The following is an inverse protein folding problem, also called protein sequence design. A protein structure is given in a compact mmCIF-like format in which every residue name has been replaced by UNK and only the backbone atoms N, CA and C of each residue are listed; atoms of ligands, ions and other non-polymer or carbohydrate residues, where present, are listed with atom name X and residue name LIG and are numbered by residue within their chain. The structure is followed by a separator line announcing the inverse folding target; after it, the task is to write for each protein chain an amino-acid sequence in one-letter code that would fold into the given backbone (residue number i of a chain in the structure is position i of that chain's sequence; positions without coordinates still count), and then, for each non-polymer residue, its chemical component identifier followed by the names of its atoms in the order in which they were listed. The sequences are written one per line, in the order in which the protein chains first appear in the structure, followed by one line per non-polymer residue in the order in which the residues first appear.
data_IF_771440463601
#
_entry.id   IF_771440463601
#
_cell.length_a   1.000
_cell.length_b   1.000
_cell.length_c   1.000
_cell.angle_alpha   90.00
_cell.angle_beta   90.00
_cell.angle_gamma   90.00
#
_symmetry.space_group_name_H-M   'P 1'
#
loop_
_entity.id
_entity.type
_entity.pdbx_description
1 polymer ?
#
# COMPACT_ATOMS: atom_id res chain seq x y z
N UNK A 1 15.91 20.59 24.19
CA UNK A 1 14.64 19.83 25.11
C UNK A 1 13.57 18.58 24.03
N UNK A 2 14.37 17.74 23.37
CA UNK A 2 14.12 16.70 22.67
C UNK A 2 12.72 16.02 23.05
N UNK A 3 11.39 16.17 22.63
CA UNK A 3 10.65 15.59 22.78
C UNK A 3 10.49 14.12 21.85
N UNK A 4 10.39 13.24 22.77
CA UNK A 4 10.12 11.87 22.26
C UNK A 4 9.12 11.64 22.21
N UNK A 5 8.04 11.33 20.64
CA UNK A 5 7.36 10.89 19.98
C UNK A 5 7.63 9.22 19.64
N UNK A 6 6.51 8.57 20.46
CA UNK A 6 6.79 7.24 20.04
C UNK A 6 5.13 6.88 19.45
N UNK A 7 5.02 6.43 18.34
CA UNK A 7 4.07 6.40 17.77
C UNK A 7 3.62 4.30 17.71
N UNK A 8 2.56 4.45 19.04
CA UNK A 8 2.22 3.50 19.36
C UNK A 8 0.99 2.59 18.56
N UNK A 9 1.34 1.54 18.13
CA UNK A 9 0.46 1.35 17.32
C UNK A 9 -0.23 -0.30 17.98
N UNK A 10 -1.59 -0.22 18.67
CA UNK A 10 -1.76 -1.03 19.46
C UNK A 10 -2.82 -2.06 18.71
N UNK A 11 -1.48 -3.30 18.47
CA UNK A 11 -2.14 -4.24 17.93
C UNK A 11 -3.30 -5.30 19.31
N UNK A 12 -4.15 -5.39 18.72
CA UNK A 12 -4.78 -5.86 19.88
C UNK A 12 -4.32 -7.66 19.79
N UNK A 13 -3.57 -8.33 20.52
CA UNK A 13 -2.98 -9.80 20.55
C UNK A 13 -4.27 -10.47 20.89
N UNK A 14 -4.91 -11.57 20.07
CA UNK A 14 -5.51 -12.35 21.13
C UNK A 14 -4.35 -13.80 20.91
N UNK A 15 -3.90 -14.20 21.79
CA UNK A 15 -3.68 -14.83 22.30
C UNK A 15 -4.35 -16.47 22.01
N UNK A 16 -3.98 -17.02 20.86
CA UNK A 16 -4.76 -18.22 20.91
C UNK A 16 -3.53 -19.51 20.92
N UNK A 17 -3.24 -20.03 22.38
CA UNK A 17 -1.94 -20.93 21.86
C UNK A 17 -2.49 -22.60 21.57
N UNK A 18 -2.21 -22.59 20.33
CA UNK A 18 -2.66 -24.23 19.75
C UNK A 18 -1.57 -24.95 19.65
N UNK A 19 -1.05 -25.85 20.54
CA UNK A 19 0.00 -26.97 20.15
C UNK A 19 -0.25 -27.53 18.63
N UNK A 20 -0.04 -27.14 18.13
CA UNK A 20 0.15 -28.07 16.82
C UNK A 20 1.20 -29.14 16.96
N UNK A 21 1.39 -30.57 17.01
CA UNK A 21 2.16 -31.20 17.02
C UNK A 21 2.57 -31.35 15.56
N UNK A 22 3.86 -31.11 15.30
CA UNK A 22 4.34 -31.87 13.62
C UNK A 22 4.69 -33.35 13.44
N UNK A 23 3.19 -33.67 12.69
CA UNK A 23 3.40 -34.87 12.22
C UNK A 23 4.89 -34.96 11.37
N UNK A 24 5.64 -35.36 11.50
CA UNK A 24 6.77 -35.87 10.25
C UNK A 24 6.28 -37.09 9.54
N UNK A 25 6.27 -36.73 8.60
CA UNK A 25 5.42 -37.38 7.30
C UNK A 25 6.99 -37.91 6.62
N UNK A 26 7.58 -39.11 7.04
CA UNK A 26 8.76 -39.71 6.39
C UNK A 26 8.19 -40.13 4.93
N UNK A 27 8.38 -39.29 3.36
CA UNK A 27 8.20 -39.87 2.21
C UNK A 27 9.75 -40.55 2.02
N UNK A 28 9.80 -41.91 1.61
CA UNK A 28 10.89 -42.54 1.39
C UNK A 28 11.19 -41.95 -0.66
N UNK A 29 11.59 -41.24 -0.62
CA UNK A 29 12.15 -41.08 -2.45
C UNK A 29 12.75 -39.49 -2.38
N UNK A 30 13.74 -39.38 -2.26
CA UNK A 30 14.77 -38.51 -2.12
C UNK A 30 13.97 -37.31 -1.86
N UNK A 31 13.71 -36.85 -0.64
CA UNK A 31 13.16 -35.61 -0.29
C UNK A 31 14.06 -34.59 -0.19
N UNK A 32 13.99 -33.57 -1.06
CA UNK A 32 14.79 -32.73 -1.33
C UNK A 32 14.48 -31.79 -0.02
N UNK A 33 15.47 -31.17 0.51
CA UNK A 33 15.13 -30.06 1.71
C UNK A 33 14.94 -29.09 1.40
N UNK A 34 13.40 -28.51 1.78
CA UNK A 34 12.50 -27.49 1.04
C UNK A 34 13.06 -26.35 2.30
N UNK A 35 13.98 -26.61 3.08
CA UNK A 35 14.53 -25.48 4.48
C UNK A 35 15.74 -25.04 3.79
N UNK A 36 16.37 -25.45 2.64
CA UNK A 36 17.14 -24.41 2.15
C UNK A 36 16.97 -23.77 0.82
N UNK A 37 18.07 -22.63 0.37
CA UNK A 37 17.47 -21.80 -0.55
C UNK A 37 17.76 -23.04 -2.09
N UNK A 38 18.95 -23.60 -1.94
CA UNK A 38 19.04 -24.60 -3.43
C UNK A 38 17.71 -25.64 -3.37
N UNK A 39 17.35 -26.35 -2.27
CA UNK A 39 15.74 -27.28 -2.53
C UNK A 39 14.68 -26.05 -2.38
N UNK A 40 14.34 -25.26 -2.25
CA UNK A 40 13.46 -24.40 -2.26
C UNK A 40 13.58 -23.67 -3.82
N UNK A 41 14.02 -23.45 -4.77
CA UNK A 41 14.68 -23.04 -5.77
C UNK A 41 14.46 -24.60 -6.64
N UNK A 42 14.71 -25.62 -6.10
CA UNK A 42 14.06 -26.68 -7.10
C UNK A 42 12.79 -27.21 -6.42
N UNK A 43 12.33 -27.03 -5.68
CA UNK A 43 10.71 -27.03 -5.51
C UNK A 43 10.02 -26.24 -6.40
N UNK A 44 10.44 -24.93 -6.44
CA UNK A 44 9.71 -23.50 -6.88
C UNK A 44 9.68 -24.56 -8.51
N UNK A 45 10.69 -24.64 -9.34
CA UNK A 45 11.05 -24.45 -10.40
C UNK A 45 9.71 -25.66 -11.21
N UNK A 46 9.66 -27.23 -10.08
CA UNK A 46 8.40 -27.93 -10.00
C UNK A 46 6.96 -27.78 -10.15
N UNK A 47 6.67 -26.73 -9.25
CA UNK A 47 5.58 -26.58 -9.04
C UNK A 47 5.08 -25.25 -10.65
N UNK A 48 6.15 -25.15 -11.11
CA UNK A 48 5.34 -24.13 -12.60
C UNK A 48 4.53 -22.87 -12.43
N UNK A 49 4.91 -22.32 -11.63
CA UNK A 49 3.93 -21.01 -10.97
C UNK A 49 3.78 -20.39 -12.59
N UNK A 50 2.90 -20.44 -12.96
CA UNK A 50 2.45 -19.41 -14.12
C UNK A 50 2.88 -18.04 -13.74
N UNK A 51 3.26 -17.12 -12.61
CA UNK A 51 4.00 -15.94 -12.89
C UNK A 51 5.33 -15.42 -12.41
N UNK A 52 5.90 -16.95 -11.96
CA UNK A 52 7.27 -16.82 -12.36
C UNK A 52 8.43 -17.49 -13.32
N UNK A 53 8.85 -16.39 -13.51
CA UNK A 53 9.69 -16.34 -14.73
C UNK A 53 11.38 -17.38 -14.45
N UNK A 54 11.91 -16.70 -13.58
CA UNK A 54 12.62 -17.76 -12.71
C UNK A 54 13.22 -17.48 -11.59
N UNK A 55 13.90 -18.16 -11.09
CA UNK A 55 13.77 -18.60 -9.52
C UNK A 55 15.32 -19.12 -9.40
N UNK A 56 16.46 -18.13 -8.16
CA UNK A 56 17.87 -18.43 -8.11
C UNK A 56 17.84 -18.35 -6.88
N UNK A 57 19.04 -18.79 -6.08
CA UNK A 57 19.56 -18.39 -4.86
C UNK A 57 19.97 -17.23 -4.68
N UNK A 58 19.75 -16.22 -3.57
CA UNK A 58 19.97 -14.85 -3.78
C UNK A 58 21.37 -14.45 -2.41
N UNK A 59 22.39 -14.65 -2.88
CA UNK A 59 23.51 -14.61 -1.79
C UNK A 59 23.48 -12.89 -1.20
N UNK A 60 23.58 -13.36 -0.21
CA UNK A 60 23.27 -11.50 0.53
C UNK A 60 23.39 -11.95 2.32
N UNK A 61 24.05 -11.04 3.13
CA UNK A 61 24.92 -10.79 4.55
C UNK A 61 23.42 -10.79 5.40
N UNK A 62 22.00 -10.73 4.84
CA UNK A 62 20.85 -11.12 5.94
C UNK A 62 20.29 -12.40 6.15
N UNK A 63 20.96 -13.18 5.45
CA UNK A 63 20.22 -14.67 5.36
C UNK A 63 20.06 -15.54 4.28
N UNK A 64 20.00 -16.77 4.53
CA UNK A 64 19.80 -17.78 3.36
C UNK A 64 18.14 -16.98 2.66
N UNK A 65 18.72 -16.71 0.86
CA UNK A 65 17.83 -16.28 0.11
C UNK A 65 17.70 -16.40 -0.93
N UNK A 66 16.34 -16.29 -1.67
CA UNK A 66 15.87 -16.33 -3.39
C UNK A 66 15.77 -14.83 -3.72
N UNK A 67 15.74 -14.84 -4.94
CA UNK A 67 15.02 -13.78 -5.90
C UNK A 67 14.43 -14.72 -7.25
N UNK A 68 13.60 -14.24 -7.18
CA UNK A 68 12.12 -14.83 -7.80
C UNK A 68 11.90 -13.63 -9.12
N UNK A 69 11.79 -13.37 -10.22
CA UNK A 69 11.87 -13.15 -11.12
C UNK A 69 9.95 -13.27 -11.81
N UNK A 70 9.62 -12.61 -11.86
CA UNK A 70 8.00 -12.59 -12.72
C UNK A 70 8.25 -11.48 -13.69
N UNK A 71 7.00 -11.05 -14.93
CA UNK A 71 7.40 -10.64 -15.63
C UNK A 71 7.07 -9.18 -15.52
N UNK A 72 6.93 -8.44 -14.03
CA UNK A 72 7.05 -7.04 -14.14
C UNK A 72 8.30 -6.66 -12.58
N UNK A 73 8.03 -7.85 -11.79
CA UNK A 73 9.16 -7.83 -10.53
C UNK A 73 10.55 -8.63 -10.18
N UNK A 74 11.57 -8.12 -9.66
CA UNK A 74 12.31 -8.47 -9.30
C UNK A 74 11.96 -9.09 -7.27
N UNK A 75 12.23 -10.10 -7.03
CA UNK A 75 11.55 -10.37 -5.47
C UNK A 75 12.50 -10.80 -5.02
N UNK A 76 13.66 -10.33 -4.16
CA UNK A 76 14.90 -10.77 -3.13
C UNK A 76 13.92 -11.09 -1.69
N UNK A 77 13.99 -12.48 -1.61
CA UNK A 77 13.33 -12.58 -0.48
C UNK A 77 14.50 -13.44 0.74
N UNK A 78 14.56 -13.45 2.12
CA UNK A 78 14.80 -14.37 2.96
C UNK A 78 13.63 -15.08 3.11
N UNK A 79 12.40 -15.09 3.24
CA UNK A 79 11.30 -15.61 3.53
C UNK A 79 11.03 -16.78 2.50
N UNK A 80 12.09 -17.88 3.04
CA UNK A 80 11.74 -19.92 2.57
C UNK A 80 10.27 -20.12 3.02
N UNK A 81 9.16 -19.56 3.31
CA UNK A 81 7.76 -20.29 3.78
C UNK A 81 7.20 -20.74 2.21
N UNK A 82 7.08 -22.07 1.70
CA UNK A 82 6.70 -22.61 0.48
C UNK A 82 5.44 -21.35 0.33
N UNK A 83 4.57 -21.54 0.95
CA UNK A 83 3.13 -21.50 0.57
C UNK A 83 3.08 -19.87 0.16
N UNK A 84 3.86 -18.84 1.34
CA UNK A 84 4.26 -17.68 0.68
C UNK A 84 4.88 -17.39 -1.01
N UNK A 85 6.07 -18.22 -1.05
CA UNK A 85 7.02 -18.09 -2.44
C UNK A 85 6.04 -18.56 -3.17
N UNK A 86 5.09 -19.64 -2.90
CA UNK A 86 3.95 -19.84 -4.41
C UNK A 86 2.89 -18.65 -4.81
N UNK A 87 2.66 -17.96 -3.67
CA UNK A 87 1.78 -16.91 -3.71
C UNK A 87 1.84 -15.38 -4.38
N UNK A 88 3.29 -15.15 -3.51
CA UNK A 88 3.82 -13.50 -4.12
C UNK A 88 3.78 -13.48 -5.63
N UNK A 89 4.79 -14.28 -6.07
CA UNK A 89 4.69 -14.31 -7.62
C UNK A 89 3.24 -13.79 -7.86
N UNK A 90 2.19 -14.15 -8.18
CA UNK A 90 1.04 -14.26 -8.51
C UNK A 90 0.48 -13.03 -7.85
N UNK A 91 0.00 -12.79 -6.74
CA UNK A 91 -0.16 -11.28 -5.76
C UNK A 91 0.46 -9.92 -6.71
N UNK A 92 1.81 -9.93 -6.96
CA UNK A 92 2.34 -8.34 -6.94
C UNK A 92 2.10 -8.33 -8.82
N UNK A 93 2.35 -9.54 -9.87
CA UNK A 93 1.48 -9.94 -10.83
C UNK A 93 -0.35 -8.85 -10.93
N UNK A 94 -0.60 -9.51 -10.27
CA UNK A 94 -2.29 -9.39 -10.07
C UNK A 94 -2.54 -7.89 -9.33
N UNK A 95 -1.87 -7.27 -8.45
CA UNK A 95 -1.20 -5.55 -7.82
C UNK A 95 -1.11 -5.51 -8.71
N UNK A 96 0.07 -5.62 -10.00
CA UNK A 96 0.15 -4.32 -11.27
C UNK A 96 -0.66 -4.28 -12.06
N UNK A 97 -1.59 -5.48 -12.33
CA UNK A 97 -2.77 -5.09 -13.38
C UNK A 97 -3.90 -4.21 -12.50
N UNK A 98 -3.85 -4.42 -11.10
CA UNK A 98 -4.72 -3.68 -10.63
C UNK A 98 -4.64 -2.23 -10.05
N UNK A 99 -3.38 -1.91 -10.35
CA UNK A 99 -2.57 -0.12 -10.49
C UNK A 99 -2.96 0.05 -11.95
N UNK A 100 -2.47 -0.93 -13.18
CA UNK A 100 -2.92 -0.26 -14.12
C UNK A 100 -4.39 0.12 -14.43
N UNK A 101 -5.40 -0.43 -13.68
CA UNK A 101 -6.75 -0.45 -13.62
C UNK A 101 -7.11 1.28 -13.01
N UNK A 102 -6.08 1.85 -12.44
CA UNK A 102 -6.59 2.88 -11.68
C UNK A 102 -6.64 4.18 -13.13
N UNK A 103 -5.69 3.81 -14.31
CA UNK A 103 -5.60 4.48 -15.63
C UNK A 103 -7.15 4.34 -16.48
N UNK A 104 -7.08 4.78 -17.16
CA UNK A 104 -8.30 4.44 -18.47
C UNK A 104 -7.61 3.62 -19.52
N UNK A 105 -6.19 3.79 -19.24
CA UNK A 105 -5.41 2.75 -20.67
C UNK A 105 -3.77 2.66 -19.52
N UNK A 106 -3.47 1.75 -20.16
CA UNK A 106 -2.61 0.97 -19.37
C UNK A 106 -1.51 1.53 -20.04
N UNK A 107 -0.17 2.05 -19.15
CA UNK A 107 0.72 2.29 -19.78
C UNK A 107 1.84 1.32 -19.71
N UNK A 108 3.20 1.42 -20.61
CA UNK A 108 4.16 0.59 -20.46
C UNK A 108 5.23 0.77 -19.51
N UNK A 109 5.97 -0.58 -18.74
CA UNK A 109 6.67 -0.65 -18.17
C UNK A 109 7.88 -1.19 -18.66
N UNK A 110 9.19 -0.43 -18.58
CA UNK A 110 10.83 -0.52 -19.32
C UNK A 110 11.31 -1.58 -18.25
N UNK A 111 11.15 -1.43 -16.99
CA UNK A 111 12.13 -1.75 -16.20
C UNK A 111 11.08 -2.60 -15.06
N UNK A 112 11.66 -3.74 -14.14
CA UNK A 112 11.11 -4.41 -13.56
C UNK A 112 10.82 -3.69 -11.97
N UNK A 113 10.01 -3.98 -11.55
CA UNK A 113 9.94 -3.37 -9.83
C UNK A 113 10.64 -3.99 -8.95
N UNK A 114 11.47 -3.31 -7.93
CA UNK A 114 12.44 -4.29 -7.06
C UNK A 114 11.75 -4.10 -5.51
N UNK A 115 11.49 -5.66 -5.33
CA UNK A 115 10.94 -6.10 -4.22
C UNK A 115 11.96 -6.69 -3.18
N UNK A 116 12.20 -6.47 -1.58
CA UNK A 116 12.71 -6.76 -0.56
C UNK A 116 11.68 -7.34 -0.07
N UNK A 117 11.43 -8.73 0.51
CA UNK A 117 10.93 -9.15 1.34
C UNK A 117 11.54 -10.47 2.55
N UNK A 118 11.85 -9.71 3.84
CA UNK A 118 12.40 -10.67 4.22
C UNK A 118 11.30 -11.20 5.29
N UNK A 119 12.38 -12.16 6.01
CA UNK A 119 11.46 -13.50 6.64
C UNK A 119 11.48 -12.64 8.36
N UNK A 120 12.24 -12.14 9.07
CA UNK A 120 12.11 -11.04 10.10
C UNK A 120 12.60 -9.70 9.96
N UNK A 121 11.80 -9.45 11.02
CA UNK A 121 12.16 -7.87 11.13
C UNK A 121 13.40 -7.57 11.65
N UNK A 122 14.27 -8.66 12.13
CA UNK A 122 15.41 -7.91 12.24
C UNK A 122 15.85 -7.80 11.02
N UNK A 123 16.07 -8.68 9.90
CA UNK A 123 16.87 -8.85 9.08
C UNK A 123 16.20 -7.64 8.06
N UNK A 124 15.02 -6.97 8.46
CA UNK A 124 14.78 -6.06 7.24
C UNK A 124 15.01 -4.65 8.29
N UNK A 125 15.63 -4.58 9.52
CA UNK A 125 16.12 -3.37 9.78
C UNK A 125 17.42 -3.78 9.91
N UNK A 126 18.08 -4.55 9.80
CA UNK A 126 19.89 -4.45 9.05
C UNK A 126 19.36 -4.20 8.03
N UNK A 127 19.03 -4.90 6.72
CA UNK A 127 19.19 -3.84 5.29
C UNK A 127 18.79 -2.76 5.47
N UNK A 128 17.77 -2.16 5.93
CA UNK A 128 17.08 -0.89 6.54
C UNK A 128 18.13 -0.18 6.61
N UNK A 129 19.35 -0.28 7.66
CA UNK A 129 20.23 0.76 7.96
C UNK A 129 21.45 1.36 7.03
N UNK A 130 21.84 -0.14 6.35
CA UNK A 130 21.97 0.29 4.78
C UNK A 130 21.64 1.37 3.55
N UNK A 131 20.54 0.90 3.76
CA UNK A 131 19.35 0.69 2.44
C UNK A 131 19.13 2.56 2.43
N UNK A 132 18.47 2.83 4.01
CA UNK A 132 17.99 3.77 3.35
C UNK A 132 19.35 5.00 4.65
N UNK A 133 20.09 4.77 4.80
CA UNK A 133 21.25 5.06 5.63
C UNK A 133 20.97 6.33 6.79
N UNK A 134 21.14 7.17 6.51
CA UNK A 134 20.45 8.81 7.69
C UNK A 134 19.03 8.14 8.27
N UNK A 135 18.43 7.84 7.22
CA UNK A 135 16.70 8.48 7.19
C UNK A 135 16.19 7.10 7.90
N UNK A 136 17.12 5.80 7.90
CA UNK A 136 16.91 4.57 9.16
C UNK A 136 15.78 4.46 9.91
N UNK A 137 16.37 5.57 11.11
CA UNK A 137 15.75 5.38 12.09
C UNK A 137 14.19 6.15 11.61
N UNK A 138 13.79 6.94 10.60
CA UNK A 138 12.33 6.56 10.58
C UNK A 138 11.67 5.60 9.90
N UNK A 139 12.32 4.99 9.34
CA UNK A 139 11.07 3.57 9.33
C UNK A 139 11.27 2.97 10.13
N UNK A 140 12.04 2.47 11.14
CA UNK A 140 12.15 1.76 12.23
C UNK A 140 11.04 2.18 13.39
N UNK A 141 10.18 2.93 13.06
CA UNK A 141 9.03 3.52 13.73
C UNK A 141 7.63 2.18 13.07
N UNK A 142 8.13 2.38 11.43
CA UNK A 142 6.72 1.17 10.99
C UNK A 142 6.56 -0.03 12.04
N UNK A 143 5.35 -0.25 12.20
CA UNK A 143 4.94 -1.63 12.43
C UNK A 143 4.49 -2.30 11.97
N UNK A 144 4.02 -1.33 11.27
CA UNK A 144 3.32 -2.44 9.66
C UNK A 144 3.78 -2.99 8.60
N UNK A 145 5.30 -3.20 8.85
CA UNK A 145 5.55 -4.12 7.60
C UNK A 145 6.50 -3.89 6.46
N UNK A 146 6.10 -2.79 5.89
CA UNK A 146 6.65 -2.27 4.87
C UNK A 146 7.03 -0.33 4.63
N UNK A 147 7.99 0.03 3.72
CA UNK A 147 7.89 1.17 3.49
C UNK A 147 8.54 1.08 1.40
N UNK A 148 8.08 1.94 0.82
CA UNK A 148 8.41 2.57 -0.93
C UNK A 148 9.84 3.75 -0.23
N UNK A 149 11.35 3.43 -0.73
CA UNK A 149 12.13 3.89 -0.43
C UNK A 149 12.92 3.92 -1.73
N UNK A 150 13.60 4.60 -2.27
CA UNK A 150 14.59 4.85 -4.17
C UNK A 150 13.96 3.92 -4.55
N UNK A 151 12.78 3.55 -5.07
CA UNK A 151 12.15 2.77 -6.31
C UNK A 151 12.37 1.18 -5.84
N UNK A 152 12.54 0.95 -4.47
CA UNK A 152 12.22 -0.06 -4.13
C UNK A 152 11.27 -0.27 -2.98
N UNK A 153 10.10 -1.27 -3.27
CA UNK A 153 9.52 -2.00 -2.23
C UNK A 153 10.11 -2.70 -0.74
N UNK A 154 10.27 -2.49 0.80
CA UNK A 154 11.17 -3.05 1.49
C UNK A 154 10.22 -3.45 2.38
N UNK A 155 9.70 -4.84 2.42
CA UNK A 155 8.97 -5.58 3.34
C UNK A 155 9.12 -6.35 4.20
N UNK A 156 8.78 -6.99 5.92
CA UNK A 156 8.78 -8.08 6.15
C UNK A 156 7.87 -8.63 6.50
N UNK A 157 7.80 -10.03 6.94
CA UNK A 157 6.71 -11.01 6.86
C UNK A 157 5.89 -10.52 8.49
N UNK A 158 4.48 -10.52 8.34
CA UNK A 158 3.84 -10.01 9.40
C UNK A 158 2.91 -10.87 9.29
N UNK A 159 2.76 -12.07 8.97
CA UNK A 159 1.71 -12.91 8.87
C UNK A 159 1.07 -12.67 7.19
N UNK A 160 0.83 -14.13 6.68
CA UNK A 160 0.16 -13.53 5.07
C UNK A 160 -0.71 -12.05 4.10
N UNK A 161 -1.87 -12.86 5.36
CA UNK A 161 -2.63 -11.13 5.12
C UNK A 161 -2.21 -10.31 4.73
N UNK A 162 -1.88 -9.61 6.14
CA UNK A 162 -1.00 -8.59 6.52
C UNK A 162 0.31 -8.46 5.55
N UNK A 163 1.03 -9.05 5.32
CA UNK A 163 1.89 -8.96 4.62
C UNK A 163 1.74 -8.83 3.08
N UNK A 164 0.75 -9.37 2.70
CA UNK A 164 0.43 -8.71 1.00
C UNK A 164 -0.54 -7.44 1.24
N UNK A 165 -1.18 -7.04 2.68
CA UNK A 165 -2.03 -5.84 2.64
C UNK A 165 -0.98 -4.91 2.06
N UNK A 166 -0.20 -4.78 3.12
CA UNK A 166 1.40 -3.95 2.92
C UNK A 166 2.10 -3.67 1.77
N UNK A 167 2.44 -5.20 0.80
CA UNK A 167 2.57 -5.06 -0.42
C UNK A 167 2.13 -4.71 -1.48
N UNK A 168 0.94 -4.71 -1.12
CA UNK A 168 -0.25 -4.23 -2.17
C UNK A 168 -0.67 -2.83 -2.13
N UNK A 169 -0.54 -2.16 -1.04
CA UNK A 169 -0.34 -0.48 -0.88
C UNK A 169 0.90 0.07 -1.28
N UNK A 170 1.79 -0.38 -0.47
CA UNK A 170 3.47 -0.13 -1.15
C UNK A 170 3.40 0.14 -2.32
N UNK A 171 3.45 -1.32 -2.86
CA UNK A 171 3.42 -1.88 -4.87
C UNK A 171 2.56 -0.46 -5.28
N UNK A 172 1.54 0.02 -5.07
CA UNK A 172 0.86 1.32 -5.45
C UNK A 172 1.71 2.68 -5.83
N UNK A 173 2.33 3.27 -4.52
CA UNK A 173 3.45 4.00 -4.31
C UNK A 173 4.35 3.84 -5.25
N UNK A 174 5.50 2.54 -5.20
CA UNK A 174 6.39 2.15 -6.04
C UNK A 174 6.00 2.70 -7.55
N UNK A 175 4.35 2.12 -7.79
CA UNK A 175 4.17 2.07 -9.08
C UNK A 175 3.99 3.52 -10.10
N UNK A 176 3.46 4.34 -8.68
CA UNK A 176 3.10 5.98 -8.97
C UNK A 176 4.63 6.67 -8.90
N UNK A 177 5.16 6.31 -8.09
CA UNK A 177 6.62 7.12 -8.20
C UNK A 177 7.86 6.66 -9.20
N UNK A 178 7.40 5.57 -10.23
CA UNK A 178 8.10 5.39 -11.34
C UNK A 178 7.81 5.91 -12.14
N UNK A 179 6.38 6.39 -12.56
CA UNK A 179 5.24 6.67 -13.97
C UNK A 179 4.66 7.57 -13.93
N UNK A 180 4.94 8.13 -12.71
CA UNK A 180 3.63 9.91 -12.40
C UNK A 180 5.08 10.78 -12.43
N UNK A 181 4.69 12.19 -13.83
CA UNK A 181 5.92 13.09 -13.61
C UNK A 181 5.72 13.77 -12.63
N UNK A 182 4.66 13.95 -11.78
CA UNK A 182 4.44 14.71 -10.57
C UNK A 182 3.74 14.10 -9.67
N UNK A 183 3.94 14.30 -8.57
CA UNK A 183 3.55 13.48 -6.96
C UNK A 183 2.22 13.76 -7.00
N UNK A 184 1.51 12.57 -6.48
CA UNK A 184 -0.47 12.90 -6.29
C UNK A 184 -0.41 13.35 -4.99
N UNK A 185 -1.81 14.33 -4.45
CA UNK A 185 -2.22 14.70 -3.68
C UNK A 185 -2.33 13.43 -2.70
N UNK A 186 -1.98 14.00 -1.42
CA UNK A 186 -1.25 12.83 -0.91
C UNK A 186 -3.18 11.97 -0.10
N UNK A 187 -4.35 12.66 -0.32
CA UNK A 187 -5.30 12.35 -0.23
C UNK A 187 -5.48 10.80 -1.47
N UNK A 188 -5.07 11.77 -2.25
CA UNK A 188 -5.27 10.47 -3.63
C UNK A 188 -4.39 9.35 -3.38
N UNK A 189 -3.58 9.90 -3.39
CA UNK A 189 -2.02 8.68 -3.16
C UNK A 189 -2.54 7.42 -2.44
N UNK A 190 -2.87 7.63 -1.12
CA UNK A 190 -3.22 6.66 -0.02
C UNK A 190 -4.23 6.61 -0.35
N UNK A 191 -5.41 6.91 -0.55
CA UNK A 191 -6.80 6.78 -0.97
C UNK A 191 -6.30 5.65 -2.10
N UNK A 192 -6.01 5.59 -3.32
CA UNK A 192 -5.91 4.83 -3.97
C UNK A 192 -5.17 3.48 -3.92
N UNK A 193 -3.99 3.31 -2.72
CA UNK A 193 -2.89 2.71 -2.49
C UNK A 193 -3.55 1.70 -1.04
N UNK A 194 -4.68 2.33 -0.44
CA UNK A 194 -5.86 1.78 0.08
C UNK A 194 -6.74 0.70 -0.22
N UNK A 195 -6.81 0.88 -1.44
CA UNK A 195 -7.60 -0.10 -2.73
C UNK A 195 -7.23 -1.18 -2.90
N UNK A 196 -5.84 -1.73 -2.67
CA UNK A 196 -5.15 -2.75 -2.48
C UNK A 196 -4.80 -3.60 -1.14
N UNK A 197 -5.17 -2.95 -0.40
CA UNK A 197 -5.27 -3.54 0.56
C UNK A 197 -5.82 -5.25 1.23
N UNK A 198 -7.23 -5.20 0.61
CA UNK A 198 -8.01 -6.37 0.80
C UNK A 198 -8.15 -6.85 -1.10
N UNK A 199 -7.61 -8.01 -0.55
CA UNK A 199 -8.23 -9.30 -1.37
C UNK A 199 -8.44 -10.66 -1.55
N UNK A 200 -8.83 -11.23 -2.98
CA UNK A 200 -9.86 -12.40 -2.69
C UNK A 200 -8.56 -12.92 -3.67
N UNK A 201 -8.05 -14.69 -3.62
CA UNK A 201 -7.48 -15.41 -4.32
C UNK A 201 -8.50 -16.41 -5.37
N UNK A 202 -8.50 -16.59 -6.71
CA UNK A 202 -8.83 -17.57 -7.20
C UNK A 202 -8.08 -18.20 -7.96
N UNK A 203 -7.69 -19.24 -8.35
CA UNK A 203 -6.89 -20.27 -9.27
C UNK A 203 -5.81 -19.75 -9.40
N UNK A 204 -4.80 -18.68 -8.29
CA UNK A 204 -3.66 -18.11 -8.71
C UNK A 204 -3.99 -16.74 -8.47
N UNK A 205 -4.93 -16.29 -8.93
CA UNK A 205 -5.06 -14.39 -9.44
C UNK A 205 -5.97 -14.26 -8.29
N UNK A 206 -5.20 -12.76 -8.29
CA UNK A 206 -5.56 -11.62 -6.68
C UNK A 206 -6.62 -10.45 -7.44
N UNK A 207 -7.88 -10.54 -6.85
CA UNK A 207 -8.88 -9.52 -7.39
C UNK A 207 -8.92 -8.92 -5.58
N UNK A 208 -8.70 -7.72 -6.20
CA UNK A 208 -8.84 -6.61 -5.16
C UNK A 208 -9.99 -6.18 -4.96
N UNK A 209 -10.38 -5.97 -3.59
CA UNK A 209 -12.37 -5.35 -3.38
C UNK A 209 -12.21 -4.56 -2.52
N UNK A 210 -12.13 -3.27 -3.03
CA UNK A 210 -11.88 -2.21 -2.09
C UNK A 210 -13.09 -1.87 -1.52
N UNK A 211 -14.51 -2.90 -1.70
CA UNK A 211 -15.82 -2.52 -1.04
C UNK A 211 -15.51 -3.69 0.50
N UNK A 212 -14.40 -4.50 0.59
CA UNK A 212 -14.32 -5.27 1.63
C UNK A 212 -13.45 -4.73 2.38
N UNK A 213 -13.41 -3.60 2.66
CA UNK A 213 -11.91 -3.09 3.58
C UNK A 213 -12.40 -2.56 4.62
N UNK A 214 -12.43 -4.17 5.26
CA UNK A 214 -13.43 -3.83 7.10
C UNK A 214 -12.65 -2.52 7.75
N UNK A 215 -11.38 -2.85 7.66
CA UNK A 215 -10.29 -1.80 8.62
C UNK A 215 -10.60 0.24 8.23
N UNK A 216 -10.55 0.35 7.24
CA UNK A 216 -10.87 1.54 6.57
C UNK A 216 -12.59 1.78 6.70
N UNK A 217 -13.37 0.52 6.24
CA UNK A 217 -14.90 1.17 6.69
C UNK A 217 -15.46 1.26 7.67
N UNK A 218 -13.98 0.54 9.08
CA UNK A 218 -14.72 0.85 10.46
C UNK A 218 -14.21 1.77 10.98
N UNK A 219 -12.63 2.52 10.47
CA UNK A 219 -12.68 3.72 11.09
C UNK A 219 -13.47 5.18 10.38
N UNK A 220 -13.78 5.04 9.46
CA UNK A 220 -14.96 5.71 8.19
C UNK A 220 -16.28 5.71 9.43
N UNK A 221 -16.51 4.48 9.65
CA UNK A 221 -17.57 4.60 10.69
C UNK A 221 -17.63 5.25 11.85
N UNK A 222 -16.49 4.76 12.43
CA UNK A 222 -16.19 5.30 13.88
C UNK A 222 -16.54 7.02 13.92
N UNK A 223 -15.40 7.66 12.61
CA UNK A 223 -15.61 9.14 12.36
C UNK A 223 -16.60 9.93 11.97
N UNK A 224 -17.64 9.02 11.48
CA UNK A 224 -18.77 9.36 11.35
C UNK A 224 -20.08 9.47 12.48
N UNK A 225 -20.08 8.70 13.29
CA UNK A 225 -20.50 8.30 14.10
C UNK A 225 -19.98 9.27 15.39
N UNK A 226 -18.85 9.45 15.65
CA UNK A 226 -18.19 10.58 16.68
C UNK A 226 -18.02 12.31 16.17
N UNK A 227 -18.50 12.06 15.19
CA UNK A 227 -18.55 13.34 14.52
C UNK A 227 -17.29 14.13 14.47
N UNK A 228 -16.42 13.72 14.45
CA UNK A 228 -14.93 13.62 13.85
C UNK A 228 -14.14 13.33 12.34
N UNK A 229 -14.95 13.80 11.41
CA UNK A 229 -14.85 13.48 10.07
C UNK A 229 -14.17 15.05 10.00
N UNK A 230 -13.22 14.34 9.27
CA UNK A 230 -12.23 15.63 9.16
C UNK A 230 -12.72 16.41 7.52
N UNK A 231 -13.23 17.59 7.75
CA UNK A 231 -13.48 18.41 6.42
C UNK A 231 -13.07 18.52 5.39
N UNK A 232 -13.68 18.34 4.22
CA UNK A 232 -13.30 18.12 2.95
C UNK A 232 -12.41 18.65 2.15
N UNK A 233 -12.35 20.57 3.10
CA UNK A 233 -11.19 21.00 2.19
C UNK A 233 -9.92 20.94 2.80
N UNK A 234 -9.87 20.62 4.09
CA UNK A 234 -9.08 20.12 5.27
C UNK A 234 -8.70 18.62 4.55
N UNK A 235 -9.17 17.93 3.92
CA UNK A 235 -8.57 16.29 3.76
C UNK A 235 -7.96 16.65 2.79
N UNK A 236 -8.41 17.36 2.16
CA UNK A 236 -7.91 17.40 0.62
C UNK A 236 -6.26 18.23 1.06
N UNK A 237 -5.92 19.06 1.54
CA UNK A 237 -5.12 19.65 1.61
C UNK A 237 -3.82 19.12 3.06
N UNK A 238 -4.01 18.38 3.27
CA UNK A 238 -3.45 17.78 4.47
C UNK A 238 -2.67 16.33 4.40
N UNK A 239 -1.54 16.02 4.88
CA UNK A 239 -0.76 14.95 4.89
C UNK A 239 -0.65 14.00 5.82
N UNK A 240 -0.38 13.15 5.84
CA UNK A 240 -0.44 11.70 7.00
C UNK A 240 0.74 12.02 8.14
N UNK A 241 1.80 12.87 7.59
CA UNK A 241 2.59 13.41 8.48
C UNK A 241 2.40 14.69 9.51
N UNK A 242 1.30 15.32 8.90
CA UNK A 242 0.85 16.27 9.84
C UNK A 242 -0.42 16.09 10.96
N UNK A 243 -1.36 14.85 10.11
CA UNK A 243 -2.10 13.76 11.36
C UNK A 243 -1.33 13.73 12.04
N UNK A 244 -0.43 12.53 11.99
CA UNK A 244 0.85 11.89 12.88
C UNK A 244 1.26 12.86 14.10
N UNK A 245 1.61 14.12 13.49
CA UNK A 245 2.16 14.93 14.71
C UNK A 245 1.06 15.58 16.07
N UNK A 246 -0.18 15.34 15.96
CA UNK A 246 -1.38 15.55 16.19
C UNK A 246 -1.82 14.67 17.63
N UNK A 247 -0.89 13.79 17.90
CA UNK A 247 -0.69 12.55 18.72
C UNK A 247 -2.02 11.94 18.91
N UNK A 248 -3.01 12.16 18.09
CA UNK A 248 -4.18 11.65 18.02
C UNK A 248 -4.19 10.00 17.59
N UNK A 249 -4.10 9.05 17.89
CA UNK A 249 -4.39 7.57 17.10
C UNK A 249 -5.76 7.45 16.13
N UNK A 250 -6.27 7.87 16.72
CA UNK A 250 -7.74 8.14 15.94
C UNK A 250 -7.92 8.68 14.69
N UNK A 251 -7.02 10.37 14.48
CA UNK A 251 -6.74 11.56 13.17
C UNK A 251 -5.98 10.54 12.26
N UNK A 252 -5.46 9.34 12.38
CA UNK A 252 -4.82 9.22 10.95
C UNK A 252 -5.48 7.77 10.36
N UNK A 253 -6.30 6.92 11.35
CA UNK A 253 -7.26 6.50 11.01
C UNK A 253 -8.35 6.96 10.60
N UNK A 254 -8.88 8.34 10.71
CA UNK A 254 -9.47 8.65 10.03
C UNK A 254 -9.16 9.23 8.50
N UNK A 255 -8.17 9.89 8.54
CA UNK A 255 -7.75 10.70 7.35
C UNK A 255 -7.29 9.32 5.99
N UNK A 256 -6.64 8.41 6.81
CA UNK A 256 -7.01 6.97 5.48
C UNK A 256 -8.25 6.58 5.42
N UNK A 257 -9.17 6.29 6.37
CA UNK A 257 -10.60 5.84 6.06
C UNK A 257 -11.19 6.87 4.96
N UNK A 258 -11.22 8.09 5.32
CA UNK A 258 -11.76 9.36 4.56
C UNK A 258 -10.95 9.08 2.95
N UNK A 259 -10.00 9.04 2.76
CA UNK A 259 -9.36 9.49 1.96
C UNK A 259 -9.44 7.84 0.63
N UNK A 260 -9.78 6.52 1.21
CA UNK A 260 -10.19 5.56 0.91
C UNK A 260 -11.74 5.99 0.35
N UNK A 261 -12.74 6.37 1.34
CA UNK A 261 -14.16 6.54 0.71
C UNK A 261 -13.67 7.57 -0.45
N UNK A 262 -13.24 8.85 -0.47
CA UNK A 262 -12.67 9.86 -1.56
C UNK A 262 -12.61 9.21 -2.38
N UNK A 263 -11.64 8.22 -2.65
CA UNK A 263 -11.05 7.81 -3.99
C UNK A 263 -12.54 6.48 -4.40
N UNK A 264 -13.02 6.03 -3.77
CA UNK A 264 -14.30 5.05 -4.33
C UNK A 264 -15.56 6.19 -4.41
N UNK A 265 -15.77 7.58 -3.45
CA UNK A 265 -16.92 8.54 -4.48
C UNK A 265 -16.40 8.78 -5.65
N UNK A 266 -15.55 9.33 -6.14
CA UNK A 266 -14.87 10.05 -7.22
C UNK A 266 -15.47 8.51 -8.40
N UNK A 267 -14.84 7.13 -8.09
CA UNK A 267 -15.29 5.65 -8.58
C UNK A 267 -16.46 5.69 -9.13
N UNK A 268 -17.24 5.59 -7.98
CA UNK A 268 -17.84 4.56 -7.91
C UNK A 268 -19.78 5.30 -7.78
N UNK A 269 -19.81 6.48 -7.08
CA UNK A 269 -20.71 7.08 -7.10
C UNK A 269 -21.61 7.55 -7.76
N UNK A 270 -23.02 7.73 -8.27
CA UNK A 270 -23.93 7.59 -9.17
C UNK A 270 -23.19 7.24 -10.35
N UNK A 271 -23.06 5.95 -10.21
CA UNK A 271 -22.40 4.98 -11.68
C UNK A 271 -20.84 5.70 -12.29
N UNK A 272 -20.65 6.31 -11.16
CA UNK A 272 -19.26 6.83 -11.79
C UNK A 272 -19.56 8.18 -12.27
N UNK A 273 -20.36 8.83 -12.18
CA UNK A 273 -20.74 10.32 -12.64
C UNK A 273 -19.06 11.45 -12.58
N UNK A 274 -18.26 11.06 -11.42
CA UNK A 274 -17.20 11.59 -11.63
C UNK A 274 -15.93 10.68 -11.76
N UNK A 275 -16.26 9.24 -12.83
CA UNK A 275 -14.67 8.61 -12.90
C UNK A 275 -13.74 9.43 -14.15
N UNK A 276 -14.68 10.10 -14.82
CA UNK A 276 -13.92 10.39 -15.90
C UNK A 276 -12.85 12.19 -15.28
N UNK A 277 -13.66 12.87 -14.48
CA UNK A 277 -12.87 13.81 -14.07
C UNK A 277 -11.33 13.02 -12.95
N UNK A 278 -11.92 11.67 -12.38
CA UNK A 278 -10.60 11.21 -11.51
C UNK A 278 -9.45 10.77 -12.69
N UNK A 279 -10.16 10.04 -13.86
CA UNK A 279 -8.96 10.01 -14.86
C UNK A 279 -8.16 10.67 -15.02
N UNK A 280 -8.54 12.02 -15.60
CA UNK A 280 -8.17 13.49 -16.14
C UNK A 280 -7.06 13.72 -15.25
N UNK A 281 -7.36 14.19 -13.51
CA UNK A 281 -6.98 14.40 -12.53
C UNK A 281 -4.96 13.10 -12.69
N UNK A 282 -5.46 12.10 -12.64
CA UNK A 282 -4.56 10.99 -12.87
C UNK A 282 -3.25 11.13 -14.06
N UNK A 283 -4.27 11.32 -15.21
CA UNK A 283 -3.54 11.35 -16.11
C UNK A 283 -2.60 12.84 -16.44
N UNK A 284 -3.21 13.94 -16.02
CA UNK A 284 -2.35 14.95 -15.78
C UNK A 284 -1.09 15.08 -15.13
N UNK A 285 -1.37 14.23 -14.03
CA UNK A 285 0.14 13.97 -12.35
C UNK A 285 0.89 12.89 -13.44
N UNK A 286 0.31 11.84 -13.97
CA UNK A 286 1.37 11.40 -15.25
C UNK A 286 2.17 11.72 -16.37
N UNK A 287 1.39 12.67 -17.17
CA UNK A 287 2.11 13.59 -18.07
C UNK A 287 3.04 14.39 -17.19
N UNK A 288 2.43 15.07 -16.29
CA UNK A 288 3.28 16.59 -16.08
C UNK A 288 2.30 17.33 -16.88
N UNK A 289 1.03 17.72 -17.01
CA UNK A 289 0.75 18.50 -17.65
C UNK A 289 -0.24 19.46 -17.13
N UNK A 290 -0.95 19.21 -15.82
CA UNK A 290 -1.47 19.62 -15.02
C UNK A 290 -1.71 20.76 -14.91
N UNK A 291 -2.75 22.17 -14.91
CA UNK A 291 -2.73 23.44 -15.31
C UNK A 291 -2.85 24.16 -14.00
N UNK A 292 -1.02 24.05 -13.90
CA UNK A 292 -0.55 24.61 -12.94
C UNK A 292 0.38 25.80 -13.29
N UNK A 293 0.70 27.11 -12.47
CA UNK A 293 1.54 27.84 -12.75
C UNK A 293 3.19 27.20 -12.83
N UNK A 294 3.98 27.94 -13.12
CA UNK A 294 5.46 27.48 -13.42
C UNK A 294 6.28 27.41 -11.65
N UNK A 295 5.31 28.12 -10.57
CA UNK A 295 5.96 27.72 -9.60
C UNK A 295 5.56 26.39 -8.86
N UNK A 296 3.83 26.65 -8.82
CA UNK A 296 3.41 25.09 -8.59
C UNK A 296 3.90 24.01 -9.23
N UNK A 297 4.36 23.79 -10.66
CA UNK A 297 4.87 22.80 -10.94
C UNK A 297 6.21 22.18 -10.85
N UNK A 298 7.03 23.13 -10.17
CA UNK A 298 8.18 23.00 -10.16
C UNK A 298 8.05 22.22 -8.06
N UNK A 299 6.89 23.06 -7.29
CA UNK A 299 6.14 22.40 -6.42
C UNK A 299 5.98 20.71 -6.81
N UNK A 300 5.20 20.49 -7.50
CA UNK A 300 4.14 19.45 -8.31
C UNK A 300 5.55 18.57 -8.77
N UNK A 301 6.08 18.65 -9.05
CA UNK A 301 7.08 17.69 -9.68
C UNK A 301 8.62 17.29 -8.52
N UNK A 302 8.44 18.00 -7.21
CA UNK A 302 9.53 17.85 -6.36
C UNK A 302 9.45 16.57 -6.00
N UNK A 303 10.47 15.15 -5.62
CA UNK A 303 9.71 14.25 -4.56
C UNK A 303 10.40 14.46 -3.34
N UNK A 304 10.99 16.00 -3.10
CA UNK A 304 11.38 15.52 -1.72
C UNK A 304 10.74 15.54 -0.80
N UNK A 305 10.34 14.23 0.24
CA UNK A 305 9.91 14.45 1.51
C UNK A 305 9.56 15.02 2.52
N UNK A 306 10.25 16.29 2.66
CA UNK A 306 10.31 17.36 3.33
C UNK A 306 9.59 18.40 2.49
N UNK A 307 8.95 18.43 1.50
CA UNK A 307 7.91 19.20 1.05
C UNK A 307 7.29 19.12 0.94
N UNK A 308 6.34 18.04 1.54
CA UNK A 308 5.13 17.34 1.13
C UNK A 308 3.78 17.97 1.77
N UNK A 309 4.08 18.44 2.83
CA UNK A 309 3.39 19.77 3.67
C UNK A 309 2.75 20.76 2.60
N UNK A 310 3.74 21.52 2.01
CA UNK A 310 4.14 22.28 1.10
C UNK A 310 3.30 22.23 -0.34
N UNK A 311 3.66 20.92 -0.68
CA UNK A 311 3.09 20.43 -1.86
C UNK A 311 1.09 20.09 -1.79
N UNK A 312 0.88 19.49 -0.30
CA UNK A 312 -0.55 19.44 0.14
C UNK A 312 -1.34 20.84 -0.38
N UNK A 313 -0.33 21.62 0.80
CA UNK A 313 -1.15 22.79 1.25
C UNK A 313 -1.30 23.92 0.18
N UNK A 314 -0.34 23.66 -1.04
CA UNK A 314 -0.45 24.38 -2.46
C UNK A 314 -0.91 24.13 -3.81
N UNK A 315 -0.58 23.02 -3.80
CA UNK A 315 -1.30 22.04 -4.97
C UNK A 315 -2.40 21.14 -5.47
N UNK A 316 -2.73 20.36 -4.18
CA UNK A 316 -3.83 19.63 -4.46
C UNK A 316 -5.23 20.49 -4.02
N UNK A 317 -5.20 21.32 -3.32
CA UNK A 317 -6.48 22.06 -3.43
C UNK A 317 -6.69 22.72 -5.03
N UNK A 318 -6.24 23.08 -5.61
CA UNK A 318 -5.95 23.60 -6.94
C UNK A 318 -6.45 22.77 -8.03
N UNK A 319 -5.78 21.53 -7.75
CA UNK A 319 -6.24 20.35 -8.20
C UNK A 319 -7.47 20.11 -8.32
N UNK A 320 -8.01 19.85 -7.04
CA UNK A 320 -8.84 19.58 -6.79
C UNK A 320 -10.54 20.48 -6.95
N UNK A 321 -10.53 21.65 -7.36
CA UNK A 321 -10.79 22.71 -7.94
C UNK A 321 -11.14 22.36 -9.27
N UNK A 322 -9.86 22.35 -9.74
CA UNK A 322 -9.98 22.55 -11.34
C UNK A 322 -10.38 20.94 -11.76
N UNK A 323 -10.24 20.02 -11.19
CA UNK A 323 -10.95 18.61 -11.66
C UNK A 323 -12.01 17.86 -11.29
N UNK A 324 -12.34 18.08 -9.76
CA UNK A 324 -13.07 17.75 -9.14
C UNK A 324 -14.36 18.63 -8.68
N UNK A 325 -14.38 19.82 -8.24
CA UNK A 325 -15.13 20.71 -8.13
C UNK A 325 -14.37 21.83 -7.22
N UNK A 326 -15.04 22.91 -7.78
CA UNK A 326 -15.25 24.32 -6.78
C UNK A 326 -16.20 24.64 -5.48
N UNK A 327 -17.20 24.00 -5.68
CA UNK A 327 -18.43 23.84 -4.63
C UNK A 327 -18.05 22.86 -3.35
N UNK A 328 -17.33 23.51 -3.10
CA UNK A 328 -16.65 22.43 -1.53
C UNK A 328 -18.07 22.18 -0.85
N UNK A 329 -18.73 22.61 -0.67
CA UNK A 329 -20.16 22.44 0.46
C UNK A 329 -20.92 21.33 -0.42
N UNK A 330 -21.74 21.75 -1.06
CA UNK A 330 -22.26 20.83 -1.91
C UNK A 330 -21.68 19.61 -2.16
N UNK A 331 -20.42 19.20 -2.47
CA UNK A 331 -19.99 18.07 -2.70
C UNK A 331 -19.78 17.64 -1.38
N UNK A 332 -19.23 17.98 -0.43
CA UNK A 332 -19.03 17.15 0.80
C UNK A 332 -20.13 16.72 1.37
N UNK A 333 -21.59 17.46 1.49
CA UNK A 333 -22.66 16.70 1.59
C UNK A 333 -23.06 15.55 0.80
N UNK A 334 -22.29 15.59 -0.81
CA UNK A 334 -22.80 14.33 -1.41
C UNK A 334 -21.41 13.09 -0.82
N UNK A 335 -20.29 13.51 -0.64
CA UNK A 335 -19.36 12.69 0.01
C UNK A 335 -19.99 12.15 1.31
N UNK A 336 -20.11 13.02 2.17
CA UNK A 336 -21.10 12.75 3.15
C UNK A 336 -22.38 11.61 3.27
N UNK A 337 -22.78 11.74 2.82
CA UNK A 337 -24.34 11.05 2.18
C UNK A 337 -23.63 9.42 1.60
N UNK A 338 -22.46 9.16 0.75
CA UNK A 338 -21.93 8.41 0.34
C UNK A 338 -21.46 7.51 1.90
N UNK A 339 -20.29 8.20 2.24
CA UNK A 339 -19.64 7.66 3.26
C UNK A 339 -20.65 6.90 3.96
N UNK A 340 -21.58 7.89 4.59
CA UNK A 340 -22.68 6.57 5.17
C UNK A 340 -23.65 5.73 4.88
N UNK A 341 -23.65 5.99 3.43
CA UNK A 341 -24.11 4.28 2.45
C UNK A 341 -22.98 3.35 2.62
N UNK A 342 -21.63 3.68 2.15
CA UNK A 342 -20.86 2.76 2.80
C UNK A 342 -20.57 1.92 3.35
N UNK A 343 -20.48 2.46 4.81
CA UNK A 343 -20.41 2.10 5.95
C UNK A 343 -22.04 1.66 6.77
N UNK A 344 -23.38 1.44 6.24
CA UNK A 344 -24.42 1.15 6.64
C UNK A 344 -24.46 -0.12 7.16
N UNK A 345 -23.62 -1.30 6.38
CA UNK A 345 -24.10 -2.67 6.86
C UNK A 345 -22.44 -2.93 7.78
N UNK A 346 -21.43 -2.19 8.25
CA UNK A 346 -20.54 -2.15 8.69
C UNK A 346 -20.71 -2.57 10.57
N UNK A 347 -20.16 -3.63 11.00
CA UNK A 347 -20.19 -3.86 12.14
C UNK A 347 -19.10 -3.49 12.96
N UNK A 348 -18.91 -2.57 13.71
CA UNK A 348 -17.87 -2.32 14.97
C UNK A 348 -17.89 -3.65 15.37
N UNK A 349 -16.54 -3.70 16.01
CA UNK A 349 -16.37 -4.80 16.93
C UNK A 349 -16.49 -4.26 18.66
N UNK A 350 -17.19 -4.45 19.36
CA UNK A 350 -17.16 -4.15 20.45
C UNK A 350 -15.74 -4.12 21.20
N UNK A 351 -15.55 -2.65 21.72
CA UNK A 351 -14.74 -2.97 22.75
C UNK A 351 -15.34 -3.69 24.13
N UNK A 352 -14.68 -5.07 24.17
CA UNK A 352 -15.32 -6.08 25.20
C UNK A 352 -14.10 -5.63 26.16
#
# INVERSE_FOLDING_TARGET
MARKFAIIWIASIFSLAGCFKSASFVSSGGAHRIDTPEGMVEHLRREKLPALTSVEVWENEYGPGLKLVTAHYEIFTTLLEPLMLRQVPGFLESAYWGYQGQLPEPIGTSRRFTIYLFATRQQWEDFTRTFAGSRASQFFRIEAGAYYLNGACVAYNIGRERTFSVLGHEGWHQFNGRHFTFRLPSWLDEGIATLFEVHRSEKGLYYFDSGRNGYRLGSLKKALMNGNMIPLRELIAINPGEVLAVDEEDTVSVFYGQSYALVRFLREEGYGKRLQNYHQLLLGGLKGDWPLSEIDRRIAADRNIPRTILWNRTVSPLLFKHYISDDFEGLEEEYTAFCRKIVYHVKLKGRN
#
